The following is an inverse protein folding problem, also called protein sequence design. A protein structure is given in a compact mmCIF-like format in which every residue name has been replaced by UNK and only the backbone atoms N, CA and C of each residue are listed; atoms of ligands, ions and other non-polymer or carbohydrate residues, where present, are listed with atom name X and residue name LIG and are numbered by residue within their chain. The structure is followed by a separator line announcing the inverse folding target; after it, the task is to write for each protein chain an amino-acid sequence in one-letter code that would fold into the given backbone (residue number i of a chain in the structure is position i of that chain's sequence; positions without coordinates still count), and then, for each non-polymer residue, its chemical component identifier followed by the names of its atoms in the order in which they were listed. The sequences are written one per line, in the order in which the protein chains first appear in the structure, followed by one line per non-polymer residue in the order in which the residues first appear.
data_IF_975498181177
#
_entry.id   IF_975498181177
#
_cell.length_a   1.000
_cell.length_b   1.000
_cell.length_c   1.000
_cell.angle_alpha   90.00
_cell.angle_beta   90.00
_cell.angle_gamma   90.00
#
_symmetry.space_group_name_H-M   'P 1'
#
loop_
_entity.id
_entity.type
_entity.pdbx_description
1 polymer ?
#
# COMPACT_ATOMS: atom_id res chain seq x y z
N UNK A 1 11.62 -27.48 25.04
CA UNK A 1 12.22 -27.37 23.92
C UNK A 1 13.32 -26.48 23.24
N UNK A 2 12.56 -24.68 23.18
CA UNK A 2 13.18 -24.24 22.48
C UNK A 2 13.86 -23.77 23.56
N UNK A 3 14.35 -23.72 24.71
CA UNK A 3 15.32 -23.48 25.87
C UNK A 3 16.62 -24.70 25.49
N UNK A 4 16.64 -25.66 25.16
CA UNK A 4 17.37 -26.30 24.94
C UNK A 4 18.25 -26.12 23.54
N UNK A 5 17.59 -25.44 22.27
CA UNK A 5 18.38 -25.29 21.46
C UNK A 5 19.35 -23.77 21.52
N UNK A 6 18.75 -22.57 22.27
CA UNK A 6 19.10 -22.13 23.19
C UNK A 6 20.62 -21.71 24.11
N UNK A 7 20.20 -22.90 24.64
CA UNK A 7 21.64 -23.75 25.33
C UNK A 7 22.72 -24.07 24.81
N UNK A 8 22.64 -24.46 23.34
CA UNK A 8 23.54 -25.27 22.63
C UNK A 8 24.56 -24.58 21.18
N UNK A 9 23.89 -23.23 21.49
CA UNK A 9 24.32 -22.12 20.63
C UNK A 9 24.45 -22.37 19.27
N UNK A 10 23.54 -22.99 18.70
CA UNK A 10 24.08 -23.38 17.27
C UNK A 10 22.93 -22.75 16.35
N UNK A 11 24.12 -22.62 15.48
CA UNK A 11 23.81 -21.22 14.39
C UNK A 11 22.68 -21.29 13.70
N UNK A 12 22.11 -20.39 13.28
CA UNK A 12 20.89 -20.12 12.50
C UNK A 12 20.84 -20.39 10.84
N UNK A 13 20.79 -21.48 10.21
CA UNK A 13 21.22 -21.28 8.71
C UNK A 13 20.53 -20.02 7.99
N UNK A 14 21.42 -19.72 7.15
CA UNK A 14 21.11 -18.86 6.47
C UNK A 14 20.13 -18.79 5.48
N UNK A 15 19.05 -17.93 5.34
CA UNK A 15 17.61 -17.72 5.05
C UNK A 15 17.34 -16.41 3.84
N UNK A 16 16.99 -15.52 4.19
CA UNK A 16 16.80 -14.26 3.40
C UNK A 16 18.21 -13.53 2.50
N UNK A 17 19.06 -13.79 3.04
CA UNK A 17 20.81 -13.59 2.39
C UNK A 17 20.57 -14.61 0.78
N UNK A 18 20.51 -15.53 1.20
CA UNK A 18 20.80 -16.65 -0.05
C UNK A 18 19.02 -17.01 -0.50
N UNK A 19 18.35 -16.75 -0.12
CA UNK A 19 16.88 -16.98 -0.66
C UNK A 19 16.91 -16.36 -1.92
N UNK A 20 16.67 -16.64 -2.92
CA UNK A 20 16.17 -15.85 -4.24
C UNK A 20 14.86 -15.47 -4.52
N UNK A 21 14.88 -14.08 -4.83
CA UNK A 21 13.42 -13.19 -4.75
C UNK A 21 12.19 -13.52 -5.72
N UNK A 22 11.34 -14.59 -4.86
CA UNK A 22 10.01 -15.00 -6.15
C UNK A 22 9.19 -13.64 -6.43
N UNK A 23 8.03 -13.60 -7.62
CA UNK A 23 7.17 -12.61 -7.57
C UNK A 23 6.04 -12.80 -6.99
N UNK A 24 5.82 -13.68 -6.17
CA UNK A 24 4.36 -14.21 -5.14
C UNK A 24 5.02 -13.16 -3.74
N UNK A 25 6.32 -13.94 -3.24
CA UNK A 25 6.89 -13.35 -1.90
C UNK A 25 6.99 -11.63 -2.16
N UNK A 26 7.76 -11.14 -2.94
CA UNK A 26 7.46 -9.53 -3.08
C UNK A 26 6.07 -9.20 -3.38
N UNK A 27 5.09 -9.50 -4.20
CA UNK A 27 3.62 -9.31 -3.96
C UNK A 27 2.91 -9.53 -2.78
N UNK A 28 3.64 -10.71 -1.61
CA UNK A 28 3.35 -10.40 -0.18
C UNK A 28 3.45 -9.54 0.00
N UNK A 29 5.14 -9.34 0.50
CA UNK A 29 5.87 -8.49 1.29
C UNK A 29 5.32 -6.84 0.93
N UNK A 30 4.72 -6.62 -0.75
CA UNK A 30 4.50 -5.32 -0.61
C UNK A 30 2.94 -5.24 -0.20
N UNK A 31 1.83 -6.53 -0.03
CA UNK A 31 0.65 -6.15 0.27
C UNK A 31 0.32 -5.86 1.43
N UNK A 32 1.23 -6.42 2.19
CA UNK A 32 1.67 -5.93 3.44
C UNK A 32 2.12 -4.89 4.05
N UNK A 33 3.12 -3.89 3.28
CA UNK A 33 3.58 -2.47 2.98
C UNK A 33 2.66 -1.54 3.27
N UNK A 34 1.43 -2.43 2.20
CA UNK A 34 0.95 -0.65 1.66
C UNK A 34 -0.34 -0.86 2.25
N UNK A 35 -0.68 -1.92 3.45
CA UNK A 35 -1.56 -2.12 4.53
C UNK A 35 -1.12 -1.23 5.58
N UNK A 36 0.18 -1.22 6.12
CA UNK A 36 0.59 -0.54 6.79
C UNK A 36 0.67 1.10 6.30
N UNK A 37 1.04 1.45 5.10
CA UNK A 37 0.69 2.79 4.49
C UNK A 37 -0.49 3.32 4.56
N UNK A 38 -1.78 2.59 4.51
CA UNK A 38 -3.21 3.02 4.39
C UNK A 38 -3.62 3.25 5.90
N UNK A 39 -2.89 2.53 6.86
CA UNK A 39 -3.46 2.75 8.21
C UNK A 39 -3.25 3.90 8.32
N UNK A 40 -1.64 4.46 8.19
CA UNK A 40 -0.57 5.98 8.58
C UNK A 40 -1.63 6.85 7.96
N UNK A 41 -2.15 6.25 6.36
CA UNK A 41 -2.52 7.52 6.01
C UNK A 41 -3.82 7.96 6.63
N UNK A 42 -4.95 7.27 6.18
CA UNK A 42 -6.00 6.62 7.31
C UNK A 42 -6.27 7.67 8.49
N UNK A 43 -5.05 7.46 9.22
CA UNK A 43 -4.69 8.17 10.53
C UNK A 43 -4.37 9.71 10.39
N UNK A 44 -3.75 10.25 9.14
CA UNK A 44 -3.40 11.43 8.76
C UNK A 44 -4.41 12.15 8.62
N UNK A 45 -5.75 11.58 7.14
CA UNK A 45 -6.88 12.15 7.05
C UNK A 45 -8.03 12.55 8.17
N UNK A 46 -7.97 11.46 8.79
CA UNK A 46 -8.70 11.99 10.31
C UNK A 46 -8.32 12.80 11.19
N UNK A 47 -6.97 13.11 10.97
CA UNK A 47 -6.76 14.43 11.58
C UNK A 47 -6.97 15.62 11.19
N UNK A 48 -6.56 15.82 9.66
CA UNK A 48 -7.05 16.65 8.86
C UNK A 48 -8.38 16.85 8.48
N UNK A 49 -9.45 15.93 8.54
CA UNK A 49 -11.07 16.37 8.61
C UNK A 49 -10.99 17.08 10.26
N UNK A 50 -10.32 16.32 10.81
CA UNK A 50 -11.11 16.82 12.62
C UNK A 50 -10.16 18.41 12.82
N UNK A 51 -9.37 18.45 11.57
CA UNK A 51 -8.50 20.18 11.94
C UNK A 51 -10.00 20.73 10.97
N UNK A 52 -10.33 20.41 10.27
CA UNK A 52 -10.90 21.33 9.17
C UNK A 52 -12.34 21.70 9.89
N UNK A 53 -12.95 20.88 10.73
CA UNK A 53 -13.67 21.12 11.19
C UNK A 53 -13.79 21.93 12.55
N UNK A 54 -12.53 22.36 12.96
CA UNK A 54 -12.68 22.85 14.14
C UNK A 54 -11.61 24.00 14.15
N UNK A 55 -11.02 24.80 13.17
CA UNK A 55 -11.03 26.26 12.70
C UNK A 55 -11.57 26.85 11.80
N UNK A 56 -11.86 28.08 11.91
CA UNK A 56 -12.54 29.08 11.12
C UNK A 56 -12.16 29.26 9.99
N UNK A 57 -13.27 28.85 8.89
CA UNK A 57 -13.25 28.28 6.83
C UNK A 57 -12.76 29.21 6.74
N UNK A 58 -12.27 30.47 6.90
CA UNK A 58 -11.40 31.57 6.00
C UNK A 58 -10.04 31.24 6.08
N UNK A 59 -9.02 31.02 7.62
CA UNK A 59 -7.64 30.34 8.02
C UNK A 59 -7.44 29.48 7.39
N UNK A 60 -8.89 28.29 7.04
CA UNK A 60 -8.39 26.93 6.15
C UNK A 60 -8.77 27.57 4.51
N UNK A 61 -9.32 28.31 3.93
CA UNK A 61 -8.73 28.29 2.74
C UNK A 61 -7.99 29.06 2.02
N UNK A 62 -7.23 30.34 3.03
CA UNK A 62 -5.74 30.95 2.61
C UNK A 62 -4.62 30.00 2.47
N UNK A 63 -4.76 28.63 3.83
CA UNK A 63 -4.00 27.82 3.63
C UNK A 63 -3.60 26.87 2.79
N UNK A 64 -4.99 26.38 1.93
CA UNK A 64 -5.16 25.33 1.06
C UNK A 64 -5.13 26.17 -0.50
N UNK A 65 -5.02 27.20 -0.49
CA UNK A 65 -5.13 28.20 -1.74
C UNK A 65 -3.49 28.54 -2.54
N UNK A 66 -2.86 28.23 -1.57
CA UNK A 66 -1.10 28.28 -1.59
C UNK A 66 -0.76 27.02 -2.87
N UNK A 67 -0.13 27.46 -3.48
CA UNK A 67 0.09 26.86 -5.39
C UNK A 67 0.81 25.23 -4.69
N UNK A 68 2.26 26.02 -3.37
CA UNK A 68 3.05 24.36 -3.57
C UNK A 68 2.17 23.31 -2.33
N UNK A 69 1.12 24.46 -1.54
CA UNK A 69 0.04 23.22 -1.01
C UNK A 69 -0.79 22.50 -1.65
N UNK A 70 -0.99 23.26 -2.82
CA UNK A 70 -2.23 21.93 -4.04
C UNK A 70 -1.46 21.29 -4.36
N UNK A 71 -0.32 21.79 -4.90
CA UNK A 71 0.32 20.51 -5.52
C UNK A 71 0.97 19.20 -5.07
N UNK A 72 1.37 19.56 -3.74
CA UNK A 72 1.56 18.73 -3.05
C UNK A 72 0.54 17.88 -2.24
N UNK A 73 -0.75 18.69 -2.11
CA UNK A 73 -1.96 17.72 -1.75
C UNK A 73 -2.60 16.96 -3.22
N UNK A 74 -2.58 17.30 -3.81
CA UNK A 74 -2.46 16.52 -5.21
C UNK A 74 -1.93 15.13 -5.67
N UNK A 75 -0.34 15.33 -5.28
CA UNK A 75 0.41 14.46 -5.59
C UNK A 75 0.30 13.39 -4.17
N UNK A 76 -0.37 14.10 -3.03
CA UNK A 76 -0.55 12.71 -1.64
C UNK A 76 -1.75 11.88 -2.28
N UNK A 77 -2.93 12.62 -2.65
CA UNK A 77 -4.06 12.04 -3.17
C UNK A 77 -3.77 11.27 -4.42
N UNK A 78 -2.88 10.85 -5.07
CA UNK A 78 -2.35 10.39 -6.07
C UNK A 78 -1.87 9.07 -6.10
N UNK A 79 -0.85 8.98 -4.69
CA UNK A 79 0.23 8.30 -4.02
C UNK A 79 -1.11 7.62 -3.26
N UNK A 80 -2.08 7.99 -2.27
CA UNK A 80 -2.63 7.22 -1.67
C UNK A 80 -3.64 6.81 -2.46
N UNK A 81 -4.22 7.27 -3.13
CA UNK A 81 -5.19 6.09 -4.61
C UNK A 81 -4.47 5.29 -4.83
N UNK A 82 -3.29 5.70 -5.44
CA UNK A 82 -2.55 4.16 -5.80
C UNK A 82 -2.55 2.86 -4.73
N UNK A 83 -1.71 3.24 -3.76
CA UNK A 83 -1.75 2.63 -2.84
C UNK A 83 -2.79 1.92 -2.41
N UNK A 84 -4.01 2.44 -2.16
CA UNK A 84 -4.96 1.84 -2.29
C UNK A 84 -5.87 1.30 -3.31
N UNK A 85 -5.99 1.10 -4.48
CA UNK A 85 -6.09 0.27 -5.72
C UNK A 85 -5.18 -1.01 -5.52
N UNK A 86 -3.51 -1.01 -5.31
CA UNK A 86 -2.88 -2.03 -5.41
C UNK A 86 -3.07 -3.00 -4.30
N UNK A 87 -3.45 -2.25 -2.83
CA UNK A 87 -3.76 -2.59 -1.63
C UNK A 87 -5.25 -3.78 -1.78
N UNK A 88 -6.28 -2.91 -2.22
CA UNK A 88 -7.92 -3.75 -2.61
C UNK A 88 -7.48 -4.80 -3.55
N UNK A 89 -6.41 -4.77 -4.82
CA UNK A 89 -6.70 -5.36 -6.00
C UNK A 89 -5.75 -6.61 -5.53
N UNK A 90 -4.68 -6.55 -4.86
CA UNK A 90 -3.68 -8.12 -4.36
C UNK A 90 -4.90 -8.43 -3.08
N UNK A 91 -6.25 -7.71 -2.15
CA UNK A 91 -6.39 -8.23 -1.61
C UNK A 91 -7.73 -9.32 -2.14
N UNK A 92 -8.17 -8.78 -3.07
CA UNK A 92 -9.21 -9.67 -4.05
C UNK A 92 -8.32 -10.57 -4.69
N UNK A 93 -7.23 -10.86 -4.59
CA UNK A 93 -6.49 -11.54 -5.20
C UNK A 93 -6.40 -13.04 -4.16
N UNK A 94 -5.92 -12.74 -2.78
CA UNK A 94 -6.37 -13.10 -1.28
C UNK A 94 -7.33 -14.34 -1.61
N UNK A 95 -8.68 -13.26 -1.27
CA UNK A 95 -9.75 -13.66 -1.25
C UNK A 95 -10.25 -14.61 -2.10
N UNK A 96 -9.60 -14.52 -3.27
CA UNK A 96 -10.26 -15.24 -4.65
C UNK A 96 -8.90 -16.97 -4.68
N UNK A 97 -7.97 -16.41 -4.07
CA UNK A 97 -6.98 -17.87 -3.52
C UNK A 97 -7.74 -18.62 -2.29
N UNK A 98 -8.20 -17.91 -1.30
CA UNK A 98 -8.81 -18.63 -0.20
C UNK A 98 -10.06 -19.35 -0.44
N UNK A 99 -10.72 -19.13 -1.48
CA UNK A 99 -11.71 -19.73 -2.06
C UNK A 99 -11.47 -20.85 -3.24
N UNK A 100 -9.96 -21.31 -3.44
CA UNK A 100 -9.43 -22.38 -4.25
C UNK A 100 -9.31 -21.86 -5.54
N UNK A 101 -9.60 -20.57 -5.77
CA UNK A 101 -9.57 -20.34 -7.13
C UNK A 101 -8.50 -19.56 -7.85
N UNK A 102 -8.12 -19.70 -9.04
CA UNK A 102 -7.21 -18.78 -9.98
C UNK A 102 -5.55 -19.53 -9.31
N UNK A 103 -5.26 -20.69 -8.79
CA UNK A 103 -4.13 -20.76 -7.76
C UNK A 103 -3.12 -20.97 -8.46
N UNK A 104 -2.82 -20.70 -10.24
CA UNK A 104 -1.70 -20.56 -10.87
C UNK A 104 -1.38 -19.37 -10.62
N UNK A 105 -0.06 -19.14 -9.96
CA UNK A 105 0.54 -18.38 -9.37
C UNK A 105 1.02 -16.82 -10.04
N UNK A 106 1.55 -17.18 -11.19
CA UNK A 106 1.80 -16.33 -11.84
C UNK A 106 1.51 -15.44 -13.02
N UNK A 107 0.24 -16.35 -13.03
CA UNK A 107 -0.88 -15.66 -14.20
C UNK A 107 -1.87 -14.18 -13.30
N UNK A 108 -2.57 -14.94 -11.82
CA UNK A 108 -3.03 -14.29 -11.21
C UNK A 108 -2.14 -12.98 -10.44
N UNK A 109 -1.39 -12.75 -10.14
CA UNK A 109 -0.13 -11.93 -9.70
C UNK A 109 -0.01 -11.20 -10.92
N UNK A 110 0.70 -11.34 -11.73
CA UNK A 110 0.65 -10.16 -13.18
C UNK A 110 -0.85 -9.50 -13.86
N UNK A 111 -1.60 -10.33 -13.77
CA UNK A 111 -3.23 -9.84 -13.93
C UNK A 111 -3.49 -8.16 -13.07
N UNK A 112 -3.48 -8.80 -11.79
CA UNK A 112 -3.56 -8.15 -10.88
C UNK A 112 -2.45 -6.72 -10.81
N UNK A 113 -1.27 -7.38 -10.74
CA UNK A 113 -0.62 -5.55 -10.91
C UNK A 113 -0.37 -4.83 -11.97
N UNK A 114 -0.88 -5.46 -13.62
CA UNK A 114 -1.34 -4.76 -14.65
C UNK A 114 -2.98 -4.12 -14.12
N UNK A 115 -3.85 -4.25 -13.54
CA UNK A 115 -4.68 -3.97 -13.87
C UNK A 115 -4.60 -2.69 -12.98
N UNK A 116 -4.05 -3.54 -11.58
CA UNK A 116 -3.77 -2.06 -10.71
C UNK A 116 -2.89 -0.68 -10.76
N UNK A 117 -2.27 -1.19 -12.30
CA UNK A 117 -1.43 0.12 -12.51
C UNK A 117 -1.94 0.69 -13.87
N UNK A 118 -2.78 0.56 -14.48
CA UNK A 118 -3.82 0.96 -15.55
C UNK A 118 -4.67 1.38 -14.41
N UNK A 119 -5.34 1.15 -13.96
CA UNK A 119 -5.96 2.17 -13.02
C UNK A 119 -5.41 3.49 -12.23
N UNK A 120 -4.23 3.41 -12.09
CA UNK A 120 -3.13 4.50 -11.56
C UNK A 120 -2.85 5.19 -12.63
N UNK A 121 -2.55 4.72 -13.72
CA UNK A 121 -1.88 5.70 -14.71
C UNK A 121 -3.32 6.61 -15.42
N UNK A 122 -5.04 5.94 -15.29
CA UNK A 122 -6.12 6.57 -15.89
C UNK A 122 -6.30 7.61 -14.41
N UNK A 123 -6.40 7.45 -13.38
CA UNK A 123 -6.52 8.10 -12.41
C UNK A 123 -5.44 9.31 -12.24
N UNK A 124 -4.03 9.20 -12.73
CA UNK A 124 -3.24 10.45 -13.16
C UNK A 124 -3.61 11.14 -14.03
N UNK A 125 -3.73 10.88 -15.39
CA UNK A 125 -4.04 11.54 -16.51
C UNK A 125 -5.71 12.20 -16.20
N UNK A 126 -6.02 11.90 -15.54
CA UNK A 126 -7.52 12.64 -15.31
C UNK A 126 -7.25 13.36 -14.35
N UNK A 127 -6.31 13.37 -13.12
CA UNK A 127 -5.67 14.51 -12.29
C UNK A 127 -5.27 15.96 -12.45
N UNK A 128 -4.22 14.94 -13.70
CA UNK A 128 -3.69 16.01 -14.34
C UNK A 128 -4.15 16.97 -15.04
N UNK A 129 -5.28 16.38 -16.40
CA UNK A 129 -6.17 17.35 -17.16
C UNK A 129 -6.75 18.71 -16.37
#
# INVERSE_FOLDING_TARGET
MLQYFLSLNRPLSPHLTIYTPQSSSLSSIWHRLSGIFMVVLLILELNFIKSAFSCEPQKWVLIVESVLIYEVKKSVLILSTSIFLYHLMSGLRYLIWDLGLFLYQYFSTVFITFISFGLVLFLFFNLIN
#
